data_IF_846341281938
#
_entry.id   IF_846341281938
#
_cell.length_a   1.000
_cell.length_b   1.000
_cell.length_c   1.000
_cell.angle_alpha   90.00
_cell.angle_beta   90.00
_cell.angle_gamma   90.00
#
_symmetry.space_group_name_H-M   'P 1'
#
loop_
_entity.id
_entity.type
_entity.pdbx_description
1 polymer ?
#
# COMPACT_ATOMS: atom_id res chain seq x y z
N UNK A 1 2.87 1.59 -12.62
CA UNK A 1 2.17 0.59 -12.49
C UNK A 1 1.88 -0.61 -11.88
N UNK A 2 3.32 -0.95 -10.50
CA UNK A 2 3.03 -1.86 -9.99
C UNK A 2 2.04 -1.83 -8.36
N UNK A 3 1.61 -0.21 -8.26
CA UNK A 3 0.69 0.31 -6.97
C UNK A 3 -0.72 0.23 -8.07
N UNK A 4 -0.67 1.35 -9.09
CA UNK A 4 -1.81 0.75 -9.81
C UNK A 4 -2.27 -0.60 -10.13
N UNK A 5 -1.76 -1.56 -10.60
CA UNK A 5 -2.20 -2.91 -10.47
C UNK A 5 -2.78 -3.59 -9.42
N UNK A 6 -1.77 -3.47 -8.10
CA UNK A 6 -2.45 -3.65 -6.93
C UNK A 6 -3.58 -3.04 -6.29
N UNK A 7 -3.63 -1.62 -6.85
CA UNK A 7 -5.20 -1.06 -6.02
C UNK A 7 -6.28 -1.07 -7.07
N UNK A 8 -6.29 -1.09 -8.37
CA UNK A 8 -7.08 -1.28 -9.09
C UNK A 8 -7.46 -1.79 -10.07
N UNK A 9 -6.38 -2.88 -10.45
CA UNK A 9 -6.58 -4.03 -11.56
C UNK A 9 -6.79 -5.39 -10.60
N UNK A 10 -6.40 -5.70 -9.80
CA UNK A 10 -6.50 -6.82 -8.67
C UNK A 10 -7.72 -6.85 -8.53
N UNK A 11 -8.46 -8.13 -8.69
CA UNK A 11 -10.42 -8.67 -7.91
C UNK A 11 -10.39 -7.93 -6.56
N UNK A 12 -9.46 -8.31 -5.42
CA UNK A 12 -9.38 -7.94 -4.16
C UNK A 12 -8.37 -6.44 -3.93
N UNK A 13 -8.32 -5.15 -3.63
CA UNK A 13 -7.89 -4.42 -3.55
C UNK A 13 -6.45 -4.78 -2.45
N UNK A 14 -5.40 -4.33 -2.97
CA UNK A 14 -3.70 -5.28 -2.12
C UNK A 14 -3.26 -3.95 -1.52
N UNK A 15 -2.98 -3.26 -0.51
CA UNK A 15 -2.14 -2.52 0.18
C UNK A 15 -0.91 -3.30 0.48
N UNK A 16 0.37 -2.66 -0.30
CA UNK A 16 1.66 -2.78 -0.21
C UNK A 16 2.08 -3.30 1.35
N UNK A 17 1.77 -2.33 1.77
CA UNK A 17 2.31 -1.99 3.21
C UNK A 17 3.55 -1.34 3.86
N UNK A 18 4.77 -1.51 3.09
CA UNK A 18 6.07 -1.70 2.97
C UNK A 18 6.87 -0.75 1.95
N UNK A 19 6.19 0.24 1.40
CA UNK A 19 6.90 0.94 -0.19
C UNK A 19 7.53 1.76 0.56
N UNK A 20 9.02 1.32 0.12
CA UNK A 20 10.72 1.98 -0.09
C UNK A 20 11.77 1.27 -0.89
N UNK A 21 12.80 2.07 -0.87
CA UNK A 21 13.59 2.06 -2.06
C UNK A 21 13.93 0.81 -2.18
N UNK A 22 14.37 -0.38 -0.43
CA UNK A 22 15.03 -1.09 -0.38
C UNK A 22 13.45 -2.36 -0.99
N UNK A 23 13.05 -2.41 -1.30
CA UNK A 23 11.48 -3.02 -1.57
C UNK A 23 10.89 -2.76 -3.27
N UNK A 24 11.85 -1.87 -3.97
CA UNK A 24 11.82 -1.23 -5.75
C UNK A 24 13.02 -2.15 -5.88
N UNK A 25 12.70 -3.51 -6.99
CA UNK A 25 13.90 -4.03 -7.22
C UNK A 25 14.06 -3.38 -8.59
N UNK A 26 15.37 -3.42 -9.08
CA UNK A 26 15.23 -3.23 -10.68
C UNK A 26 15.70 -4.59 -11.32
N UNK A 27 15.10 -5.12 -12.31
CA UNK A 27 15.16 -6.01 -13.01
C UNK A 27 16.77 -5.86 -14.47
N UNK A 28 17.20 -6.72 -15.21
CA UNK A 28 18.06 -6.49 -16.01
C UNK A 28 17.86 -5.56 -17.35
N UNK A 29 16.66 -4.43 -17.27
CA UNK A 29 16.48 -3.39 -18.26
C UNK A 29 15.85 -2.70 -17.41
N UNK A 30 16.85 -2.56 -16.02
CA UNK A 30 16.76 -0.93 -15.19
C UNK A 30 14.86 -1.25 -14.90
N UNK A 31 13.60 -1.72 -15.34
CA UNK A 31 12.53 -1.65 -14.64
C UNK A 31 12.12 -2.01 -13.46
N UNK A 32 11.50 -0.87 -12.81
CA UNK A 32 11.12 -1.07 -11.46
C UNK A 32 10.28 -2.26 -11.15
N UNK A 33 10.46 -3.06 -10.01
CA UNK A 33 9.49 -4.26 -10.02
C UNK A 33 8.70 -3.86 -8.19
N UNK A 34 8.14 -3.99 -7.65
CA UNK A 34 7.66 -3.96 -6.17
C UNK A 34 7.86 -5.25 -5.72
N UNK A 35 8.50 -5.74 -4.75
CA UNK A 35 8.81 -6.46 -4.04
C UNK A 35 8.42 -6.36 -2.48
N UNK A 36 8.57 -7.81 -1.31
CA UNK A 36 8.53 -7.97 -0.11
C UNK A 36 7.23 -7.61 -0.07
N UNK A 37 5.68 -8.37 0.05
CA UNK A 37 5.06 -8.72 0.26
C UNK A 37 4.63 -8.78 1.44
N UNK A 38 5.61 -9.07 2.62
CA UNK A 38 5.20 -10.06 3.92
C UNK A 38 4.33 -9.24 4.82
N UNK A 39 4.22 -7.92 4.48
CA UNK A 39 3.51 -6.75 5.14
C UNK A 39 2.38 -6.54 4.94
N UNK A 40 2.09 -7.26 3.49
CA UNK A 40 0.40 -6.57 2.48
C UNK A 40 -0.48 -7.38 2.92
N UNK A 41 -1.80 -6.46 2.94
CA UNK A 41 -3.42 -6.51 3.06
C UNK A 41 -3.90 -6.50 1.91
N UNK A 42 -5.05 -7.85 1.85
CA UNK A 42 -6.00 -8.00 1.29
C UNK A 42 -7.03 -7.34 1.55
N UNK A 43 -7.94 -6.47 1.37
CA UNK A 43 -8.85 -5.02 1.17
C UNK A 43 -10.10 -6.04 0.31
N UNK A 44 -11.08 -6.19 0.90
CA UNK A 44 -12.00 -6.65 0.00
C UNK A 44 -12.94 -5.36 -0.52
N UNK A 45 -13.08 -5.93 -1.65
CA UNK A 45 -14.09 -4.24 -2.23
C UNK A 45 -15.50 -4.41 -2.23
N UNK A 46 -15.86 -3.56 -0.97
CA UNK A 46 -17.08 -3.71 -0.41
C UNK A 46 -18.36 -3.53 -1.48
N UNK A 47 -18.76 -4.98 -1.74
CA UNK A 47 -20.36 -4.94 -2.33
C UNK A 47 -20.23 -3.80 -3.42
N UNK A 48 -19.52 -3.69 -4.80
CA UNK A 48 -20.10 -3.21 -6.25
C UNK A 48 -21.16 -2.15 -6.17
N UNK A 49 -21.45 -0.74 -5.55
CA UNK A 49 -22.01 -0.06 -4.58
C UNK A 49 -21.79 1.13 -4.00
N UNK A 50 -21.16 2.19 -4.94
CA UNK A 50 -21.14 3.95 -4.46
C UNK A 50 -20.37 3.83 -3.07
N UNK A 51 -19.36 3.71 -2.85
CA UNK A 51 -18.35 4.80 -1.16
C UNK A 51 -17.46 4.31 -1.23
N UNK A 52 -16.01 5.07 -1.43
CA UNK A 52 -14.68 4.55 -0.32
C UNK A 52 -14.62 3.14 -0.12
N UNK A 53 -14.62 1.86 -0.09
CA UNK A 53 -14.22 0.06 0.59
C UNK A 53 -13.84 0.66 1.71
N UNK A 54 -14.77 1.02 2.94
CA UNK A 54 -14.69 1.38 3.80
C UNK A 54 -13.75 -0.21 3.90
N UNK A 55 -12.76 -0.23 4.52
CA UNK A 55 -11.68 -1.85 4.85
C UNK A 55 -13.15 -2.18 6.06
N UNK A 56 -13.57 -3.13 5.86
CA UNK A 56 -14.58 -3.42 6.51
C UNK A 56 -14.12 -3.69 8.02
N UNK A 57 -13.90 -2.98 9.12
CA UNK A 57 -12.98 -2.93 9.75
C UNK A 57 -11.68 -3.95 9.72
N UNK A 58 -10.87 -3.61 8.70
CA UNK A 58 -9.42 -4.58 8.35
C UNK A 58 -9.03 -3.78 10.29
N UNK A 59 -8.67 -5.10 10.81
CA UNK A 59 -8.17 -5.07 12.62
C UNK A 59 -6.76 -4.96 12.19
N UNK A 60 -6.32 -3.77 11.73
CA UNK A 60 -4.87 -3.40 11.77
C UNK A 60 -4.83 -2.94 12.75
N UNK A 61 -4.40 -4.18 13.72
CA UNK A 61 -4.06 -3.94 14.77
C UNK A 61 -3.13 -3.01 15.78
N UNK A 62 -2.02 -3.01 14.47
CA UNK A 62 -1.07 -2.49 15.01
C UNK A 62 -0.77 -2.07 13.69
N UNK A 63 -0.55 -0.80 13.09
CA UNK A 63 0.35 0.34 12.51
C UNK A 63 1.90 -1.02 11.89
N UNK A 64 1.82 -0.93 10.75
CA UNK A 64 3.04 -1.97 10.42
C UNK A 64 3.58 -1.13 9.01
N UNK A 65 5.23 -1.26 9.23
CA UNK A 65 5.49 -0.46 8.08
C UNK A 65 7.03 0.39 8.11
N UNK A 66 7.71 0.70 7.24
CA UNK A 66 9.07 1.21 7.75
C UNK A 66 9.02 2.75 7.59
N UNK A 67 9.41 3.43 9.25
CA UNK A 67 9.64 4.32 9.75
C UNK A 67 10.01 5.35 8.64
N UNK A 68 9.73 6.43 8.31
CA UNK A 68 10.00 7.30 7.33
C UNK A 68 9.22 7.32 6.19
N UNK A 69 9.19 6.60 5.70
CA UNK A 69 7.80 6.01 4.49
C UNK A 69 6.70 6.04 5.16
N UNK A 70 6.19 5.64 6.33
CA UNK A 70 4.93 5.48 6.72
C UNK A 70 4.32 6.76 6.95
N UNK A 71 2.80 7.08 6.48
CA UNK A 71 2.37 8.46 6.25
C UNK A 71 1.58 8.48 7.46
N UNK A 72 1.44 9.86 8.31
CA UNK A 72 0.67 10.38 9.94
C UNK A 72 0.05 9.42 9.93
N UNK A 73 -1.39 9.14 8.95
CA UNK A 73 -2.79 8.48 9.28
C UNK A 73 -2.21 6.99 9.81
N UNK A 74 -1.03 6.36 9.79
CA UNK A 74 -0.93 5.08 9.79
C UNK A 74 -0.13 4.75 11.36
N UNK A 75 0.19 5.97 11.62
CA UNK A 75 1.09 6.47 13.14
C UNK A 75 0.29 6.22 13.90
N UNK A 76 -0.96 7.19 13.87
CA UNK A 76 -2.23 7.44 15.16
C UNK A 76 -3.30 6.35 14.82
N UNK A 77 -2.98 5.27 14.07
CA UNK A 77 -3.69 4.03 14.09
C UNK A 77 -5.02 4.41 13.64
N UNK A 78 -5.14 5.19 12.67
CA UNK A 78 -6.34 5.94 12.12
C UNK A 78 -6.52 4.64 10.84
N UNK A 79 -8.42 4.67 10.60
CA UNK A 79 -8.03 3.78 9.11
C UNK A 79 -6.88 3.94 8.24
N UNK A 80 -6.68 2.92 7.57
CA UNK A 80 -5.94 3.01 6.62
C UNK A 80 -6.02 2.29 5.28
N UNK A 81 -6.12 3.32 4.70
CA UNK A 81 -6.64 2.80 2.72
C UNK A 81 -5.30 2.83 1.65
N UNK A 82 -5.76 2.34 0.86
CA UNK A 82 -4.72 2.67 -0.39
C UNK A 82 -3.66 3.83 -0.81
N UNK A 83 -4.19 5.11 0.04
CA UNK A 83 -3.76 6.41 0.16
C UNK A 83 -2.43 5.97 1.09
N UNK A 84 -2.72 5.11 1.84
CA UNK A 84 -0.89 4.86 2.85
C UNK A 84 0.15 4.83 1.68
N UNK A 85 0.10 3.48 0.69
CA UNK A 85 1.46 3.23 -0.70
C UNK A 85 1.53 4.32 -1.57
N UNK A 86 0.53 5.47 -1.35
CA UNK A 86 0.64 6.46 -2.52
C UNK A 86 1.58 7.42 -1.45
N UNK A 87 1.50 7.74 -0.19
CA UNK A 87 2.25 8.84 0.15
C UNK A 87 3.32 7.95 0.86
N UNK A 88 3.86 6.62 0.61
CA UNK A 88 5.22 6.03 0.90
C UNK A 88 5.50 6.50 -0.56
N UNK A 89 5.45 5.70 -1.59
CA UNK A 89 6.03 5.97 -2.86
C UNK A 89 6.16 7.74 -2.74
N UNK A 90 5.49 8.24 -2.53
CA UNK A 90 5.86 9.90 -2.58
C UNK A 90 6.99 9.94 -1.78
N UNK A 91 7.15 9.49 -0.56
CA UNK A 91 8.23 9.45 0.06
C UNK A 91 9.47 9.38 -0.53
N UNK A 92 9.59 8.00 -1.73
CA UNK A 92 9.97 7.57 -2.20
C UNK A 92 10.87 8.03 -3.78
N UNK A 93 9.92 9.28 -3.86
CA UNK A 93 10.45 10.23 -4.86
C UNK A 93 10.88 11.43 -4.62
N UNK A 94 11.34 11.75 -3.51
CA UNK A 94 11.66 12.68 -2.52
C UNK A 94 12.82 12.30 -1.95
N UNK A 95 13.50 11.33 -1.83
CA UNK A 95 14.71 10.59 -1.71
C UNK A 95 15.31 10.83 -2.35
#
# INVERSE_FOLDING_TARGET
>A
MGLAYLHEECLEWVLHCDVKPQNILLDEEYRPTLADFGMSKLIERGARGGGFSRCGKCEVSMARGTRGYMTSEWMVNQEITVKADVDSFGMVLRA
#
